data_IF_956991856884
#
_entry.id   IF_956991856884
#
_cell.length_a   1.000
_cell.length_b   1.000
_cell.length_c   1.000
_cell.angle_alpha   90.00
_cell.angle_beta   90.00
_cell.angle_gamma   90.00
#
_symmetry.space_group_name_H-M   'P 1'
#
loop_
_entity.id
_entity.type
_entity.pdbx_description
1 polymer ?
#
# COMPACT_ATOMS: atom_id res chain seq x y z
N UNK A 1 -10.81 9.30 -0.24
CA UNK A 1 -10.42 8.54 -1.64
C UNK A 1 -11.80 7.09 -1.63
N UNK A 2 -12.27 6.91 -2.02
CA UNK A 2 -12.89 5.37 -1.71
C UNK A 2 -12.16 4.64 -3.05
N UNK A 3 -12.35 3.32 -2.24
CA UNK A 3 -11.86 2.35 -3.27
C UNK A 3 -13.11 1.64 -3.81
N UNK A 4 -14.42 2.30 -3.35
CA UNK A 4 -15.83 1.14 -3.44
C UNK A 4 -15.96 1.18 -4.91
N UNK A 5 -16.14 -0.13 -5.61
CA UNK A 5 -16.02 -0.18 -6.91
C UNK A 5 -14.82 -0.53 -8.06
N UNK A 6 -13.76 -0.08 -7.72
CA UNK A 6 -12.94 -0.48 -8.05
C UNK A 6 -12.41 -1.97 -7.64
N UNK A 7 -11.98 -3.34 -8.82
CA UNK A 7 -11.50 -4.25 -8.44
C UNK A 7 -10.13 -4.50 -8.21
N UNK A 8 -9.67 -4.43 -6.91
CA UNK A 8 -8.29 -4.57 -6.57
C UNK A 8 -8.15 -5.50 -6.09
N UNK A 9 -7.33 -6.39 -6.58
CA UNK A 9 -6.46 -7.73 -6.47
C UNK A 9 -4.90 -7.78 -6.66
N UNK A 10 -4.40 -8.58 -6.42
CA UNK A 10 -3.20 -8.61 -6.92
C UNK A 10 -2.88 -8.97 -7.94
N UNK A 11 -2.43 -8.57 -8.96
CA UNK A 11 -2.41 -8.77 -10.79
C UNK A 11 -1.74 -10.29 -10.65
N UNK A 12 -1.93 -10.98 -11.59
CA UNK A 12 -1.19 -12.37 -12.32
C UNK A 12 -0.21 -11.70 -12.77
N UNK A 13 1.52 -12.29 -12.47
CA UNK A 13 2.49 -12.11 -12.80
C UNK A 13 2.71 -10.81 -12.35
N UNK A 14 2.56 -10.06 -10.99
CA UNK A 14 3.11 -9.15 -10.32
C UNK A 14 4.34 -10.03 -9.48
N UNK A 15 5.21 -8.98 -8.96
CA UNK A 15 6.24 -9.59 -8.18
C UNK A 15 5.92 -10.59 -6.98
N UNK A 16 4.84 -10.32 -6.14
CA UNK A 16 4.34 -10.92 -4.82
C UNK A 16 3.45 -12.69 -5.79
N UNK A 17 2.86 -12.14 -6.97
CA UNK A 17 2.39 -13.66 -7.47
C UNK A 17 3.53 -14.88 -8.10
N UNK A 18 4.63 -14.01 -8.56
CA UNK A 18 5.80 -14.67 -9.47
C UNK A 18 6.45 -15.65 -8.19
N UNK A 19 6.41 -14.60 -7.15
CA UNK A 19 6.94 -15.03 -5.84
C UNK A 19 6.66 -16.23 -5.14
N UNK A 20 4.88 -16.32 -5.32
CA UNK A 20 4.14 -17.41 -4.92
C UNK A 20 4.20 -18.54 -5.45
N UNK A 21 3.97 -18.61 -7.05
CA UNK A 21 4.08 -19.47 -7.94
C UNK A 21 5.70 -19.75 -8.12
N UNK A 22 6.72 -19.44 -7.68
CA UNK A 22 8.04 -20.02 -7.45
C UNK A 22 7.86 -20.54 -6.39
N UNK A 23 7.68 -20.11 -5.06
CA UNK A 23 7.77 -20.60 -3.77
C UNK A 23 6.24 -20.21 -2.82
N UNK A 24 5.32 -20.66 -2.86
CA UNK A 24 4.59 -20.96 -2.33
C UNK A 24 4.46 -20.32 -1.08
N UNK A 25 5.37 -20.62 -0.17
CA UNK A 25 5.45 -20.79 1.64
C UNK A 25 6.29 -19.12 1.91
N UNK A 26 7.00 -18.80 0.57
CA UNK A 26 8.18 -17.44 0.91
C UNK A 26 7.18 -16.51 -0.22
N UNK A 27 6.20 -16.71 -0.68
CA UNK A 27 5.29 -15.65 -0.94
C UNK A 27 3.45 -15.43 0.16
N UNK A 28 3.39 -16.39 0.86
CA UNK A 28 2.68 -16.29 2.18
C UNK A 28 3.76 -15.33 3.36
N UNK A 29 4.91 -15.84 3.32
CA UNK A 29 5.51 -14.86 4.34
C UNK A 29 5.96 -13.24 3.69
N UNK A 30 6.26 -13.12 2.82
CA UNK A 30 6.33 -11.93 1.86
C UNK A 30 4.75 -11.50 2.13
N UNK A 31 4.07 -11.52 1.73
CA UNK A 31 2.63 -11.18 1.93
C UNK A 31 2.40 -10.81 3.34
N UNK A 32 2.74 -11.10 4.31
CA UNK A 32 2.58 -10.96 5.83
C UNK A 32 3.37 -9.90 6.42
N UNK A 33 4.73 -10.13 5.85
CA UNK A 33 5.69 -8.71 6.16
C UNK A 33 4.88 -7.38 5.70
N UNK A 34 4.63 -7.72 4.41
CA UNK A 34 3.55 -6.15 3.83
C UNK A 34 2.84 -6.11 4.21
N UNK A 35 1.68 -6.93 5.21
CA UNK A 35 0.82 -5.84 5.74
C UNK A 35 1.53 -5.72 7.17
N UNK A 36 2.26 -6.63 7.48
CA UNK A 36 2.75 -5.48 9.10
C UNK A 36 3.74 -4.57 8.38
N UNK A 37 4.41 -3.95 7.82
CA UNK A 37 5.00 -2.74 7.20
C UNK A 37 3.72 -1.78 6.88
N UNK A 38 2.66 -1.96 6.34
CA UNK A 38 1.70 -1.12 6.02
C UNK A 38 0.97 -0.81 7.21
N UNK A 39 0.37 -1.61 8.49
CA UNK A 39 0.21 -1.44 9.52
C UNK A 39 0.95 -0.17 10.24
N UNK A 40 2.58 -0.54 10.27
CA UNK A 40 3.24 0.31 11.04
C UNK A 40 3.37 1.57 9.97
N UNK A 41 3.29 1.37 9.02
CA UNK A 41 3.50 2.80 8.09
C UNK A 41 2.06 3.47 8.07
N UNK A 42 1.11 3.33 8.65
CA UNK A 42 -0.10 3.64 9.29
C UNK A 42 -0.24 4.26 10.62
N UNK A 43 0.48 3.29 11.18
CA UNK A 43 0.69 4.22 12.86
C UNK A 43 1.64 5.02 12.76
N UNK A 44 2.66 5.33 11.86
CA UNK A 44 3.93 5.57 11.88
C UNK A 44 3.36 7.09 11.10
N UNK A 45 2.44 7.31 10.55
CA UNK A 45 2.28 8.86 8.94
C UNK A 45 2.27 9.77 9.96
N UNK A 46 2.65 10.98 9.96
CA UNK A 46 3.26 12.19 10.32
C UNK A 46 2.66 13.32 9.45
N UNK A 47 2.21 12.41 8.15
CA UNK A 47 1.79 13.99 7.08
C UNK A 47 1.13 14.76 7.83
N UNK A 48 0.00 14.98 8.34
CA UNK A 48 -0.81 15.99 9.00
C UNK A 48 0.01 16.62 10.66
N UNK A 49 1.49 16.06 10.90
CA UNK A 49 2.00 16.92 12.06
C UNK A 49 2.67 18.10 11.71
N UNK A 50 2.23 18.81 12.17
CA UNK A 50 2.83 20.40 11.74
C UNK A 50 4.31 20.70 12.75
N UNK A 51 4.96 19.01 13.40
CA UNK A 51 6.15 19.82 13.53
C UNK A 51 6.94 18.55 13.07
N UNK A 52 6.91 18.13 11.93
CA UNK A 52 7.18 17.22 11.04
C UNK A 52 7.58 17.81 10.23
N UNK A 53 9.14 17.40 9.40
CA UNK A 53 9.38 18.15 8.26
C UNK A 53 8.83 17.96 7.19
N UNK A 54 8.32 18.75 5.91
CA UNK A 54 7.57 18.32 4.65
C UNK A 54 8.54 17.07 3.55
N UNK A 55 9.79 16.84 4.17
CA UNK A 55 10.03 15.38 3.41
C UNK A 55 9.78 14.23 3.97
N UNK A 56 9.71 14.19 5.29
CA UNK A 56 9.66 13.08 6.11
C UNK A 56 7.96 12.45 5.99
N UNK A 57 6.92 13.57 5.17
CA UNK A 57 5.40 13.19 4.50
C UNK A 57 6.05 12.53 2.91
N UNK A 58 7.08 13.27 1.81
CA UNK A 58 7.32 12.44 0.75
C UNK A 58 8.03 11.50 1.06
N UNK A 59 9.19 10.82 1.84
CA UNK A 59 9.39 9.92 2.68
C UNK A 59 8.54 8.14 2.71
N UNK A 60 7.57 8.60 4.00
CA UNK A 60 6.34 7.99 3.64
C UNK A 60 5.30 7.95 2.76
N UNK A 61 5.24 8.93 1.69
CA UNK A 61 4.29 8.34 0.36
C UNK A 61 5.17 7.65 -0.25
N UNK A 62 6.79 7.65 -0.40
CA UNK A 62 7.52 6.87 -1.33
C UNK A 62 7.42 5.61 -0.56
N UNK A 63 7.45 5.11 0.70
CA UNK A 63 7.57 3.52 1.35
C UNK A 63 6.08 3.44 1.03
N UNK A 64 5.48 3.97 1.35
CA UNK A 64 3.79 3.52 0.97
C UNK A 64 4.03 2.91 -0.51
N UNK A 65 4.02 3.82 -1.28
CA UNK A 65 3.97 3.27 -2.70
C UNK A 65 5.23 1.94 -3.19
N UNK A 66 6.49 1.94 -2.50
CA UNK A 66 7.03 0.96 -2.40
C UNK A 66 6.28 -0.35 -1.94
N UNK A 67 5.90 -0.55 -1.19
CA UNK A 67 4.88 -1.99 -0.41
C UNK A 67 3.65 -1.99 -0.93
N UNK A 68 3.03 -0.96 -2.06
CA UNK A 68 1.87 -1.52 -3.00
C UNK A 68 2.35 -1.94 -4.47
N UNK A 69 3.91 -1.60 -5.16
CA UNK A 69 4.44 -1.80 -5.70
C UNK A 69 3.98 -3.65 -6.25
N UNK A 70 4.70 -4.88 -5.43
CA UNK A 70 4.29 -5.87 -5.39
C UNK A 70 3.34 -6.77 -5.17
N UNK A 71 1.99 -5.97 -5.49
CA UNK A 71 0.71 -6.10 -5.93
C UNK A 71 0.42 -6.26 -7.38
N UNK A 72 1.55 -5.37 -7.67
CA UNK A 72 0.75 -4.82 -9.35
C UNK A 72 -0.09 -3.93 -9.55
N UNK A 73 -0.69 -3.59 -8.64
CA UNK A 73 -2.40 -2.86 -8.60
C UNK A 73 -2.25 -1.45 -9.47
N UNK A 74 -2.51 -1.74 -10.53
CA UNK A 74 -2.41 0.16 -11.05
C UNK A 74 -2.87 0.83 -10.30
N UNK A 75 -4.01 0.78 -10.20
CA UNK A 75 -5.19 1.51 -9.37
C UNK A 75 -4.85 1.95 -8.06
N UNK A 76 -4.11 1.02 -7.32
CA UNK A 76 -3.46 1.58 -6.09
C UNK A 76 -1.75 2.55 -6.15
N UNK A 77 -1.21 2.24 -7.38
CA UNK A 77 0.11 2.87 -8.21
C UNK A 77 -0.26 4.34 -8.26
N UNK A 78 -1.60 4.60 -9.07
CA UNK A 78 -1.74 5.53 -9.68
C UNK A 78 -2.28 6.30 -8.34
N UNK A 79 -2.81 5.92 -7.35
CA UNK A 79 -3.48 6.33 -6.13
C UNK A 79 -2.05 6.96 -5.05
N UNK A 80 -1.18 6.31 -5.11
CA UNK A 80 0.14 6.66 -4.82
C UNK A 80 0.54 8.13 -5.64
N UNK A 81 0.44 7.78 -7.05
CA UNK A 81 1.47 8.67 -7.71
C UNK A 81 0.47 10.46 -7.45
N UNK A 82 -0.95 10.41 -7.66
CA UNK A 82 -2.09 11.23 -7.17
C UNK A 82 -1.43 12.07 -5.94
N UNK A 83 -1.69 10.95 -4.70
CA UNK A 83 -1.30 11.38 -2.89
C UNK A 83 0.25 12.02 -3.94
N UNK A 84 1.19 11.96 -4.03
CA UNK A 84 2.71 12.20 -4.00
C UNK A 84 2.23 13.53 -4.84
N UNK A 85 1.62 14.07 -5.95
CA UNK A 85 1.35 14.96 -6.78
C UNK A 85 0.64 16.15 -5.51
N UNK A 86 -0.28 15.80 -4.93
CA UNK A 86 -1.31 16.38 -3.99
C UNK A 86 -0.23 16.86 -2.96
N UNK A 87 0.97 16.61 -2.27
CA UNK A 87 1.57 16.38 -1.25
C UNK A 87 2.52 17.87 -1.63
N UNK A 88 2.74 18.16 -2.83
CA UNK A 88 3.45 19.37 -3.56
C UNK A 88 2.64 20.57 -3.32
N UNK A 89 1.47 20.57 -2.70
CA UNK A 89 0.71 21.93 -2.66
C UNK A 89 0.56 21.83 -1.20
N UNK A 90 0.60 21.02 -0.40
CA UNK A 90 0.68 21.06 1.06
C UNK A 90 -0.57 21.91 1.57
N UNK A 91 -1.87 21.82 1.25
CA UNK A 91 -2.76 22.89 1.62
C UNK A 91 -3.28 22.09 2.43
N UNK A 92 -3.25 20.84 2.56
CA UNK A 92 -4.36 20.28 3.41
C UNK A 92 -4.29 18.68 3.63
N UNK A 93 -3.36 18.96 4.85
CA UNK A 93 -2.16 17.84 5.59
C UNK A 93 -3.47 17.02 6.10
N UNK A 94 -4.29 17.06 6.71
CA UNK A 94 -5.25 16.04 7.41
C UNK A 94 -5.67 15.04 5.95
N UNK A 95 -6.06 15.80 4.50
CA UNK A 95 -6.88 15.15 3.96
C UNK A 95 -5.80 13.98 3.46
N UNK A 96 -4.41 14.21 3.26
CA UNK A 96 -3.80 13.76 2.53
C UNK A 96 -3.39 12.41 3.50
N UNK A 97 -3.40 12.95 5.24
CA UNK A 97 -2.96 11.84 5.89
C UNK A 97 -4.46 10.47 5.50
N UNK A 98 -5.15 11.52 5.70
CA UNK A 98 -6.68 10.47 5.00
C UNK A 98 -6.58 9.42 4.02
N UNK A 99 -6.19 10.39 2.80
CA UNK A 99 -5.57 9.63 1.45
C UNK A 99 -4.36 8.53 1.68
N UNK A 100 -3.76 8.73 2.36
CA UNK A 100 -2.24 8.02 2.63
C UNK A 100 -2.86 6.67 3.32
N UNK A 101 -3.46 6.95 4.37
CA UNK A 101 -4.06 5.52 5.18
C UNK A 101 -5.16 5.13 4.49
N UNK A 102 -6.29 5.41 3.40
CA UNK A 102 -6.66 4.93 2.76
C UNK A 102 -6.29 3.88 1.79
N UNK A 103 -5.47 4.45 0.87
CA UNK A 103 -4.21 3.56 0.27
C UNK A 103 -3.36 2.15 1.09
N UNK A 104 -3.28 2.74 2.09
CA UNK A 104 -2.51 1.61 3.01
C UNK A 104 -3.69 0.04 3.46
N UNK A 105 -4.88 0.51 3.91
CA UNK A 105 -5.42 -0.11 4.31
C UNK A 105 -6.07 -1.23 3.09
N UNK A 106 -6.05 -0.21 2.07
CA UNK A 106 -6.43 -0.80 0.47
C UNK A 106 -5.50 -1.70 0.27
N UNK A 107 -4.71 -1.66 0.07
CA UNK A 107 -3.31 -2.56 0.02
C UNK A 107 -3.17 -3.61 1.04
N UNK A 108 -3.68 -3.38 2.29
CA UNK A 108 -3.69 -4.70 3.20
C UNK A 108 -4.88 -5.62 2.70
N UNK A 109 -5.92 -4.79 2.35
CA UNK A 109 -7.38 -5.55 1.92
C UNK A 109 -6.81 -6.72 0.93
N UNK A 110 -6.08 -5.80 -0.16
CA UNK A 110 -5.87 -6.80 -1.47
C UNK A 110 -5.02 -7.94 -0.84
N UNK A 111 -3.50 -7.90 -0.04
CA UNK A 111 -2.88 -8.42 0.13
C UNK A 111 -2.87 -9.48 1.05
N UNK A 112 -4.30 -9.45 1.88
CA UNK A 112 -5.08 -10.28 3.21
C UNK A 112 -5.72 -11.72 2.43
N UNK A 113 -6.16 -10.73 1.33
CA UNK A 113 -7.26 -11.73 0.76
C UNK A 113 -6.52 -12.90 -0.61
N UNK A 114 -5.45 -11.85 -1.06
CA UNK A 114 -4.71 -12.81 -2.10
C UNK A 114 -3.69 -14.03 -1.12
N UNK A 115 -3.16 -13.43 0.16
CA UNK A 115 -2.39 -14.63 1.04
C UNK A 115 -3.37 -15.64 1.32
N UNK A 116 -4.85 -15.24 1.78
CA UNK A 116 -5.84 -16.44 2.34
C UNK A 116 -5.80 -17.23 1.08
N UNK A 117 -5.91 -17.11 0.20
CA UNK A 117 -6.50 -18.39 -1.32
C UNK A 117 -5.06 -18.81 -1.76
N UNK A 118 -3.66 -18.02 -1.47
CA UNK A 118 -2.73 -19.03 -1.22
C UNK A 118 -2.65 -20.23 -0.08
N UNK A 119 -3.01 -19.88 0.95
CA UNK A 119 -3.20 -21.19 2.28
C UNK A 119 -4.45 -22.25 2.08
N UNK A 120 -5.63 -21.86 1.03
CA UNK A 120 -7.12 -22.46 0.74
C UNK A 120 -6.80 -23.09 -0.28
N UNK A 121 -6.21 -23.04 -1.46
CA UNK A 121 -5.46 -23.59 -2.66
C UNK A 121 -4.36 -24.68 -2.48
N UNK A 122 -4.81 -25.61 -1.64
CA UNK A 122 -3.32 -26.64 -1.56
C UNK A 122 -4.10 -27.92 -2.09
#
# INVERSE_FOLDING_TARGET
MEFSGINLAVLPDSQLDTLANLNRAAGIQYADSLVKELEQAIARCTIDDAMAPVSAGFEQIHALKNMVIPTGSEALLDACAKLKASAGSMAHGAELRATFTAIAEAAQRVIVAYRSRLVVDR
#
